data_IF_437376356225
#
_entry.id   IF_437376356225
#
_cell.length_a   1.000
_cell.length_b   1.000
_cell.length_c   1.000
_cell.angle_alpha   90.00
_cell.angle_beta   90.00
_cell.angle_gamma   90.00
#
_symmetry.space_group_name_H-M   'P 1'
#
loop_
_entity.id
_entity.type
_entity.pdbx_description
1 polymer ?
#
# COMPACT_ATOMS: atom_id res chain seq x y z
N UNK A 1 25.53 -19.79 -13.33
CA UNK A 1 25.97 -19.13 -12.56
C UNK A 1 25.75 -19.77 -10.48
N UNK A 2 26.48 -19.22 -10.06
CA UNK A 2 25.45 -19.81 -8.32
C UNK A 2 25.15 -18.88 -8.02
N UNK A 3 23.38 -19.06 -8.02
CA UNK A 3 22.46 -18.59 -7.08
C UNK A 3 22.68 -18.34 -5.76
N UNK A 4 23.04 -16.84 -5.43
CA UNK A 4 23.41 -16.61 -4.21
C UNK A 4 22.35 -16.69 -3.54
N UNK A 5 22.12 -17.34 -2.21
CA UNK A 5 21.07 -17.80 -1.14
C UNK A 5 20.67 -16.36 -0.68
N UNK A 6 18.92 -16.23 -1.25
CA UNK A 6 18.50 -15.12 0.01
C UNK A 6 18.42 -15.54 1.37
N UNK A 7 17.96 -14.84 2.20
CA UNK A 7 17.76 -15.29 3.66
C UNK A 7 17.09 -14.08 4.34
N UNK A 8 15.72 -14.39 4.83
CA UNK A 8 15.28 -13.63 5.43
C UNK A 8 14.63 -13.70 7.08
N UNK A 9 15.67 -12.34 7.68
CA UNK A 9 16.03 -12.71 9.27
C UNK A 9 15.28 -11.53 10.09
N UNK A 10 13.81 -11.11 10.30
CA UNK A 10 13.53 -10.55 10.90
C UNK A 10 12.83 -10.71 12.41
N UNK A 11 13.23 -10.34 12.92
CA UNK A 11 12.54 -11.46 14.51
C UNK A 11 11.46 -10.23 15.11
N UNK A 12 11.29 -8.77 15.21
CA UNK A 12 10.76 -7.29 15.76
C UNK A 12 11.08 -6.35 14.42
N UNK A 13 10.47 -5.13 15.06
CA UNK A 13 10.03 -4.26 14.25
C UNK A 13 11.28 -3.25 15.05
N UNK A 14 12.08 -3.55 15.61
CA UNK A 14 13.08 -2.13 16.50
C UNK A 14 14.44 -2.78 16.05
N UNK A 15 15.32 -4.06 15.78
CA UNK A 15 16.51 -4.63 14.92
C UNK A 15 16.80 -3.36 13.70
N UNK A 16 18.28 -3.48 13.87
CA UNK A 16 18.71 -2.37 12.65
C UNK A 16 18.30 -3.49 11.18
N UNK A 17 17.78 -2.24 10.55
CA UNK A 17 17.59 -2.79 9.47
C UNK A 17 18.01 -3.02 8.25
N UNK A 18 17.98 -3.88 7.28
CA UNK A 18 19.14 -4.71 7.04
C UNK A 18 19.03 -4.58 5.23
N UNK A 19 17.56 -4.53 4.95
CA UNK A 19 17.01 -4.96 3.49
C UNK A 19 15.13 -4.84 3.89
N UNK A 20 14.79 -3.81 2.97
CA UNK A 20 13.23 -3.49 3.32
C UNK A 20 12.76 -3.74 1.76
N UNK A 21 10.86 -4.17 1.49
CA UNK A 21 10.66 -3.81 0.63
C UNK A 21 9.72 -2.22 0.35
N UNK A 22 10.13 -1.58 -0.57
CA UNK A 22 8.84 -0.56 -0.78
C UNK A 22 8.03 -0.50 -1.52
N UNK A 23 7.33 -0.40 -1.40
CA UNK A 23 5.36 -0.37 -1.76
C UNK A 23 5.67 0.46 -3.23
N UNK A 24 5.04 0.82 -4.35
CA UNK A 24 4.95 1.30 -5.30
C UNK A 24 3.41 1.99 -5.42
N UNK A 25 2.52 3.59 -5.45
CA UNK A 25 1.45 3.80 -5.77
C UNK A 25 1.34 4.06 -6.88
N UNK A 26 1.69 3.45 -8.03
CA UNK A 26 1.01 3.40 -9.26
C UNK A 26 -0.34 2.82 -9.27
N UNK A 27 -0.92 3.02 -10.02
CA UNK A 27 -2.35 1.99 -10.20
C UNK A 27 -3.40 2.07 -9.20
N UNK A 28 -3.02 2.89 -8.08
CA UNK A 28 -4.02 2.66 -6.97
C UNK A 28 -5.05 3.31 -7.37
N UNK A 29 -6.73 2.57 -6.43
CA UNK A 29 -7.85 2.81 -6.72
C UNK A 29 -8.30 3.06 -5.72
N UNK A 30 -9.47 4.18 -5.55
CA UNK A 30 -10.84 3.87 -4.66
C UNK A 30 -11.38 3.10 -4.56
N UNK A 31 -11.27 1.90 -3.59
CA UNK A 31 -12.21 0.71 -3.52
C UNK A 31 -13.49 1.25 -3.58
N UNK A 32 -14.38 -0.35 -4.26
CA UNK A 32 -16.16 -0.35 -4.39
C UNK A 32 -16.36 -0.55 -2.66
N UNK A 33 -17.82 -0.05 -2.47
CA UNK A 33 -18.29 0.23 -1.03
C UNK A 33 -18.45 -1.43 -0.83
N UNK A 34 -17.64 -1.68 0.24
CA UNK A 34 -18.27 -3.08 0.55
C UNK A 34 -18.13 -2.95 1.94
N UNK A 35 -18.95 -4.12 3.23
CA UNK A 35 -18.36 -4.19 4.63
C UNK A 35 -17.43 -3.71 4.76
N UNK A 36 -16.07 -4.16 4.39
CA UNK A 36 -14.36 -4.21 5.10
C UNK A 36 -13.97 -3.00 4.83
N UNK A 37 -14.90 -2.17 4.15
CA UNK A 37 -14.25 -0.80 3.48
C UNK A 37 -14.97 0.32 4.14
N UNK A 38 -16.59 0.44 4.37
CA UNK A 38 -17.35 1.39 4.63
C UNK A 38 -16.67 2.16 5.75
N UNK A 39 -15.92 1.82 6.61
CA UNK A 39 -15.36 2.58 7.42
C UNK A 39 -13.84 3.37 7.27
N UNK A 40 -13.01 3.05 6.11
CA UNK A 40 -12.28 3.41 5.79
C UNK A 40 -11.72 4.41 5.07
N UNK A 41 -12.89 4.99 4.75
CA UNK A 41 -13.15 6.62 4.35
C UNK A 41 -13.90 7.37 5.03
N UNK A 42 -12.94 8.26 5.26
CA UNK A 42 -13.68 9.25 6.07
C UNK A 42 -14.44 10.21 5.76
N UNK A 43 -16.03 10.61 6.43
CA UNK A 43 -16.97 11.48 5.58
C UNK A 43 -16.46 12.53 4.84
N UNK A 44 -15.32 13.38 4.88
CA UNK A 44 -15.15 14.35 4.50
C UNK A 44 -14.13 14.45 3.76
N UNK A 45 -13.37 13.25 3.24
CA UNK A 45 -12.61 13.00 2.31
C UNK A 45 -13.30 13.01 0.82
N UNK A 46 -12.49 13.65 -0.09
CA UNK A 46 -12.50 14.13 -1.58
C UNK A 46 -12.70 12.41 -2.55
N UNK A 47 -12.24 11.48 -1.57
CA UNK A 47 -12.76 10.39 -2.04
C UNK A 47 -13.91 9.72 -1.66
N UNK A 48 -14.88 10.32 -1.23
CA UNK A 48 -15.77 9.49 -0.58
C UNK A 48 -17.54 9.59 -1.91
N UNK A 49 -17.35 8.19 -2.04
CA UNK A 49 -18.49 8.16 -3.17
C UNK A 49 -17.93 7.97 -4.83
N UNK A 50 -16.70 8.06 -4.55
CA UNK A 50 -15.70 7.38 -5.83
C UNK A 50 -15.35 6.65 -5.69
N UNK A 51 -15.24 5.71 -6.75
CA UNK A 51 -14.59 4.40 -7.13
C UNK A 51 -13.46 4.25 -8.36
N UNK A 52 -12.69 3.25 -8.46
CA UNK A 52 -11.87 3.34 -9.78
C UNK A 52 -10.22 3.96 -9.46
N UNK A 53 -9.52 4.19 -10.64
CA UNK A 53 -8.50 4.82 -10.24
C UNK A 53 -8.56 6.22 -9.46
N UNK A 54 -7.18 6.30 -8.74
CA UNK A 54 -6.79 7.55 -8.66
C UNK A 54 -6.47 8.76 -9.50
N UNK A 55 -6.73 9.77 -8.95
CA UNK A 55 -6.20 11.26 -9.71
C UNK A 55 -4.69 11.40 -9.64
N UNK A 56 -4.42 11.86 -11.17
CA UNK A 56 -2.84 11.78 -11.17
C UNK A 56 -1.98 12.95 -9.94
N UNK A 57 -2.55 14.07 -9.74
CA UNK A 57 -1.88 14.93 -8.54
C UNK A 57 -1.80 13.86 -7.64
N UNK A 58 -2.69 12.72 -7.16
CA UNK A 58 -2.42 12.14 -5.45
C UNK A 58 -1.75 10.99 -5.61
N UNK A 59 -1.38 10.54 -6.66
CA UNK A 59 -0.18 9.51 -6.97
C UNK A 59 1.12 9.72 -7.33
N UNK A 60 1.14 10.99 -8.47
CA UNK A 60 2.49 11.65 -8.58
C UNK A 60 2.81 12.82 -7.40
#
# INVERSE_FOLDING_TARGET
METTKVIVNSWNEWDPLKHVIVGKADGTCIPAPEPALDAKVPEDSDMRGKFGPRTKDTVD
#
